data_IF_190058408015
#
_entry.id   IF_190058408015
#
_cell.length_a   1.000
_cell.length_b   1.000
_cell.length_c   1.000
_cell.angle_alpha   90.00
_cell.angle_beta   90.00
_cell.angle_gamma   90.00
#
_symmetry.space_group_name_H-M   'P 1'
#
loop_
_entity.id
_entity.type
_entity.pdbx_description
1 polymer ?
#
# COMPACT_ATOMS: atom_id res chain seq x y z
N UNK A 1 0.57 22.36 3.48
CA UNK A 1 1.90 21.55 3.16
C UNK A 1 2.79 21.75 4.47
N UNK A 2 2.87 20.44 5.24
CA UNK A 2 3.81 19.64 6.58
C UNK A 2 5.49 19.74 5.69
N UNK A 3 6.46 19.68 6.79
CA UNK A 3 7.82 19.17 6.42
C UNK A 3 8.43 18.38 7.70
N UNK A 4 9.13 17.21 7.02
CA UNK A 4 9.91 16.27 7.95
C UNK A 4 11.79 16.60 7.11
N UNK A 5 11.97 17.67 8.52
CA UNK A 5 13.21 17.60 8.60
C UNK A 5 14.19 17.19 9.08
N UNK A 6 15.45 16.22 8.24
CA UNK A 6 16.12 15.72 8.84
C UNK A 6 17.55 15.92 8.95
N UNK A 7 18.45 16.71 10.06
CA UNK A 7 19.43 17.04 9.63
C UNK A 7 20.36 15.64 10.34
N UNK A 8 21.66 15.52 9.82
CA UNK A 8 22.57 14.59 10.12
C UNK A 8 24.14 15.16 9.96
N UNK A 9 25.28 15.25 10.98
CA UNK A 9 26.42 15.58 10.66
C UNK A 9 27.37 14.56 9.46
N UNK A 10 28.41 14.91 8.83
CA UNK A 10 28.95 14.58 7.67
C UNK A 10 30.04 15.25 7.93
N UNK A 11 31.79 14.49 7.15
CA UNK A 11 32.58 14.78 7.19
C UNK A 11 32.92 16.52 6.81
N UNK A 12 31.95 16.80 5.84
CA UNK A 12 31.83 18.51 5.74
C UNK A 12 30.99 19.46 5.68
N UNK A 13 30.28 19.09 6.64
CA UNK A 13 29.37 20.00 7.63
C UNK A 13 28.40 19.28 7.59
N UNK A 14 27.24 19.85 7.31
CA UNK A 14 25.97 19.14 7.88
C UNK A 14 24.84 18.94 6.86
N UNK A 15 24.29 17.66 6.88
CA UNK A 15 23.34 17.16 5.66
C UNK A 15 22.00 17.58 5.85
N UNK A 16 21.11 18.22 5.30
CA UNK A 16 19.68 18.53 5.68
C UNK A 16 19.11 17.93 4.89
N UNK A 17 17.90 16.61 4.89
CA UNK A 17 16.90 16.27 4.04
C UNK A 17 15.82 17.28 4.25
N UNK A 18 14.98 17.41 3.69
CA UNK A 18 13.50 18.13 4.07
C UNK A 18 12.22 17.00 3.04
N UNK A 19 11.72 16.32 4.04
CA UNK A 19 10.52 15.95 2.62
C UNK A 19 8.97 16.53 3.01
N UNK A 20 8.72 17.00 1.65
CA UNK A 20 7.04 17.42 1.97
C UNK A 20 6.08 16.62 1.80
N UNK A 21 5.25 16.56 2.56
CA UNK A 21 4.30 15.90 2.67
C UNK A 21 2.91 17.10 2.39
N UNK A 22 1.71 16.51 1.93
CA UNK A 22 0.49 17.12 1.59
C UNK A 22 -0.26 16.73 1.88
N UNK A 23 -1.25 17.35 2.70
CA UNK A 23 -2.41 16.12 3.57
C UNK A 23 -3.88 15.99 2.33
N UNK A 24 -3.70 17.50 1.23
CA UNK A 24 -4.75 16.98 0.53
C UNK A 24 -4.44 16.00 -1.02
N UNK A 25 -3.18 15.34 -0.74
CA UNK A 25 -3.06 15.10 -1.96
C UNK A 25 -3.33 13.12 -2.07
N UNK A 26 -4.01 12.85 -0.56
CA UNK A 26 -3.92 11.51 -0.20
C UNK A 26 -5.04 10.87 -0.68
N UNK A 27 -6.55 11.62 -0.48
CA UNK A 27 -7.44 10.82 -1.13
C UNK A 27 -8.18 10.95 -2.65
N UNK A 28 -7.59 9.51 -2.83
CA UNK A 28 -8.03 9.57 -4.88
C UNK A 28 -8.84 8.36 -4.37
N UNK A 29 -9.72 8.44 -5.46
CA UNK A 29 -10.73 7.30 -5.86
C UNK A 29 -9.81 6.33 -6.10
N UNK A 30 -10.36 5.09 -6.46
CA UNK A 30 -10.00 3.89 -6.62
C UNK A 30 -9.51 4.21 -8.60
N UNK A 31 -10.48 4.78 -9.13
CA UNK A 31 -9.86 5.01 -10.48
C UNK A 31 -8.70 6.24 -10.61
N UNK A 32 -8.10 6.96 -9.72
CA UNK A 32 -7.04 8.06 -9.33
C UNK A 32 -6.34 7.33 -8.85
N UNK A 33 -6.09 6.02 -8.05
CA UNK A 33 -4.92 5.08 -7.72
C UNK A 33 -4.70 4.06 -8.70
N UNK A 34 -5.61 4.38 -10.05
CA UNK A 34 -5.30 3.39 -11.48
C UNK A 34 -5.98 2.00 -11.01
N UNK A 35 -6.20 2.05 -10.11
CA UNK A 35 -7.74 0.47 -10.29
C UNK A 35 -7.93 0.68 -11.74
N UNK A 36 -8.11 -0.65 -12.64
CA UNK A 36 -9.17 -0.71 -13.60
C UNK A 36 -10.29 -1.39 -12.94
N UNK A 37 -11.35 -1.28 -13.88
CA UNK A 37 -12.65 -1.34 -13.52
C UNK A 37 -12.90 -3.16 -12.81
N UNK A 38 -12.30 -3.98 -13.19
CA UNK A 38 -12.20 -5.40 -12.88
C UNK A 38 -11.25 -5.53 -11.51
N UNK A 39 -9.85 -4.87 -11.95
CA UNK A 39 -9.65 -4.50 -10.29
C UNK A 39 -10.02 -3.72 -8.89
N UNK A 40 -10.83 -2.94 -9.36
CA UNK A 40 -11.66 -1.91 -8.17
C UNK A 40 -12.65 -3.11 -7.40
N UNK A 41 -13.46 -3.87 -8.48
CA UNK A 41 -14.37 -4.76 -8.00
C UNK A 41 -13.69 -5.70 -7.22
N UNK A 42 -12.58 -6.51 -7.50
CA UNK A 42 -12.32 -7.33 -6.42
C UNK A 42 -11.61 -7.03 -5.09
N UNK A 43 -10.87 -5.91 -5.07
CA UNK A 43 -10.38 -4.50 -4.40
C UNK A 43 -11.78 -4.67 -3.49
N UNK A 44 -13.08 -3.98 -3.76
CA UNK A 44 -13.69 -3.96 -3.12
C UNK A 44 -14.82 -5.41 -2.31
N UNK A 45 -14.55 -6.12 -3.13
CA UNK A 45 -14.59 -7.03 -2.25
C UNK A 45 -13.53 -8.16 -1.49
N UNK A 46 -12.82 -7.72 -1.31
CA UNK A 46 -11.65 -7.69 -0.03
C UNK A 46 -12.17 -6.74 1.09
N UNK A 47 -11.94 -5.32 0.61
CA UNK A 47 -11.96 -4.54 2.03
C UNK A 47 -13.71 -4.16 2.29
N UNK A 48 -14.51 -4.81 2.30
CA UNK A 48 -16.29 -4.51 2.31
C UNK A 48 -16.34 -6.22 3.05
N UNK A 49 -15.59 -7.00 3.24
CA UNK A 49 -15.50 -8.01 4.24
C UNK A 49 -15.71 -8.09 5.26
N UNK A 50 -16.73 -9.01 6.13
CA UNK A 50 -17.15 -7.97 7.41
C UNK A 50 -15.58 -8.72 8.24
N UNK A 51 -15.04 -9.64 7.98
CA UNK A 51 -13.54 -10.38 8.63
C UNK A 51 -12.36 -10.54 7.69
N UNK A 52 -11.33 -10.87 8.09
CA UNK A 52 -10.05 -11.40 7.39
C UNK A 52 -8.97 -10.76 7.08
N UNK A 53 -7.85 -10.66 6.77
CA UNK A 53 -6.66 -10.09 6.86
C UNK A 53 -6.37 -9.99 5.46
N UNK A 54 -6.37 -8.60 4.96
CA UNK A 54 -6.46 -8.52 3.51
C UNK A 54 -4.43 -7.60 3.55
N UNK A 55 -3.91 -8.06 2.61
CA UNK A 55 -2.36 -7.58 3.19
C UNK A 55 -2.06 -6.61 1.41
N UNK A 56 -1.70 -5.58 1.68
CA UNK A 56 -0.76 -4.63 0.80
C UNK A 56 0.66 -4.74 0.75
N UNK A 57 0.92 -5.07 -0.19
CA UNK A 57 2.67 -5.54 0.25
C UNK A 57 3.45 -4.62 -1.37
N UNK A 58 4.96 -4.62 -0.94
CA UNK A 58 5.29 -3.98 -2.07
C UNK A 58 6.64 -3.19 -1.11
N UNK A 59 7.62 -2.23 -2.61
CA UNK A 59 9.05 -1.99 -1.31
C UNK A 59 8.34 -0.68 -0.84
N UNK A 60 9.14 0.41 -0.46
CA UNK A 60 9.38 1.61 0.38
C UNK A 60 9.06 2.56 -0.90
N UNK A 61 7.97 3.43 -0.89
CA UNK A 61 7.14 4.25 -1.70
C UNK A 61 6.76 3.81 -2.96
N UNK A 62 6.44 2.47 -2.72
CA UNK A 62 4.98 1.74 -3.69
C UNK A 62 3.56 2.53 -3.62
N UNK A 63 3.52 3.45 -2.93
CA UNK A 63 1.85 3.84 -2.18
C UNK A 63 1.28 3.16 -1.19
N UNK A 64 1.49 1.95 -0.97
CA UNK A 64 0.95 1.38 -0.38
C UNK A 64 -0.12 2.21 0.85
N UNK A 65 0.36 3.10 1.61
CA UNK A 65 -0.04 3.99 2.62
C UNK A 65 -1.11 4.83 1.83
N UNK A 66 -1.24 5.30 0.71
CA UNK A 66 -1.66 6.03 -0.21
C UNK A 66 -3.47 4.76 -0.50
N UNK A 67 -2.77 3.84 -0.76
CA UNK A 67 -4.34 3.06 -0.83
C UNK A 67 -4.54 2.91 0.02
N UNK A 68 -4.40 2.35 1.15
CA UNK A 68 -5.12 2.29 2.87
C UNK A 68 -5.31 3.26 2.84
N UNK A 69 -5.17 4.64 2.86
CA UNK A 69 -6.11 5.50 3.76
C UNK A 69 -6.89 5.79 2.59
N UNK A 70 -6.89 6.17 1.21
CA UNK A 70 -8.06 6.18 0.54
C UNK A 70 -8.79 5.02 0.96
N UNK A 71 -8.85 4.05 1.13
CA UNK A 71 -9.71 2.84 1.10
C UNK A 71 -10.32 3.10 2.68
N UNK A 72 -9.40 3.10 3.53
CA UNK A 72 -9.95 3.69 4.74
C UNK A 72 -11.45 4.96 5.16
N UNK A 73 -10.90 5.67 4.28
CA UNK A 73 -11.93 6.99 4.39
C UNK A 73 -13.10 6.85 3.43
N UNK A 74 -12.95 6.12 2.76
CA UNK A 74 -14.60 5.65 2.07
C UNK A 74 -14.45 5.00 2.78
N UNK A 75 -14.16 3.74 3.55
CA UNK A 75 -15.04 2.79 4.90
C UNK A 75 -15.50 3.49 5.95
N UNK A 76 -15.00 4.53 6.01
CA UNK A 76 -15.31 5.39 7.71
C UNK A 76 -16.33 6.19 7.59
N UNK A 77 -17.46 5.45 7.99
CA UNK A 77 -18.86 5.89 8.15
C UNK A 77 -19.12 5.73 9.32
N UNK A 78 -20.31 7.21 9.65
CA UNK A 78 -20.73 6.60 11.30
C UNK A 78 -20.99 5.80 11.88
N UNK A 79 -21.53 4.30 11.40
CA UNK A 79 -21.98 2.89 11.77
C UNK A 79 -20.54 2.21 12.24
N UNK A 80 -19.38 2.61 11.69
CA UNK A 80 -18.50 1.87 11.50
C UNK A 80 -17.14 2.44 12.55
N UNK A 81 -16.67 1.69 12.92
CA UNK A 81 -15.42 2.08 14.45
C UNK A 81 -13.99 1.82 13.43
N UNK A 82 -13.43 2.28 12.33
CA UNK A 82 -12.07 2.35 11.99
C UNK A 82 -11.01 2.45 12.75
N UNK A 83 -10.59 2.05 12.97
CA UNK A 83 -9.19 1.93 14.26
C UNK A 83 -8.11 1.72 12.94
N UNK A 84 -6.49 2.89 13.71
CA UNK A 84 -5.33 2.26 13.08
C UNK A 84 -3.82 2.47 14.31
N UNK A 85 -3.05 1.84 13.46
CA UNK A 85 -2.04 1.82 14.31
C UNK A 85 -0.81 2.05 13.73
N UNK A 86 -0.07 3.03 13.55
CA UNK A 86 0.97 3.53 12.74
C UNK A 86 2.27 4.12 13.05
N UNK A 87 3.70 4.19 12.76
CA UNK A 87 5.12 4.40 12.99
C UNK A 87 5.45 4.95 11.81
N UNK A 88 5.44 6.55 12.12
CA UNK A 88 4.32 7.42 12.51
C UNK A 88 3.50 7.39 12.20
N UNK A 89 2.44 8.20 12.27
CA UNK A 89 0.69 8.35 11.82
C UNK A 89 1.29 9.38 10.82
N UNK A 90 0.79 9.57 9.56
CA UNK A 90 1.75 10.18 8.63
C UNK A 90 0.75 11.30 7.99
N UNK A 91 -0.75 11.24 8.26
CA UNK A 91 -2.12 12.29 8.28
C UNK A 91 -2.83 12.02 9.39
N UNK A 92 -3.38 12.64 9.63
CA UNK A 92 -4.42 13.00 10.92
C UNK A 92 -5.68 13.32 9.97
N UNK A 93 -6.42 11.97 10.29
CA UNK A 93 -8.38 11.63 9.52
C UNK A 93 -9.20 12.09 10.93
N UNK A 94 -9.91 13.09 10.78
CA UNK A 94 -10.69 13.22 11.87
C UNK A 94 -11.52 11.93 11.90
N UNK A 95 -12.18 11.16 10.60
CA UNK A 95 -13.00 9.88 10.62
C UNK A 95 -11.63 8.71 10.95
N UNK A 96 -11.34 8.50 11.72
CA UNK A 96 -10.50 7.70 11.68
C UNK A 96 -9.64 7.67 13.20
N UNK A 97 -9.64 6.46 14.11
CA UNK A 97 -9.40 6.03 15.61
C UNK A 97 -8.25 6.01 15.29
N UNK A 98 -7.05 6.86 15.35
CA UNK A 98 -5.79 6.62 14.67
C UNK A 98 -4.64 6.86 16.25
N UNK A 99 -4.01 5.34 16.47
CA UNK A 99 -3.33 5.26 17.30
C UNK A 99 -1.34 5.31 16.76
N UNK A 100 -0.68 5.99 17.41
CA UNK A 100 0.78 6.35 16.66
C UNK A 100 1.39 4.79 18.07
N UNK A 101 2.72 4.28 17.26
CA UNK A 101 3.57 3.76 17.87
C UNK A 101 3.98 4.54 18.93
N UNK A 102 4.47 4.01 20.32
CA UNK A 102 5.16 5.19 21.10
C UNK A 102 6.10 3.52 22.06
N UNK A 103 7.62 3.81 21.50
CA UNK A 103 8.07 3.11 22.16
C UNK A 103 8.64 3.79 23.29
N UNK A 104 8.83 4.62 24.09
CA UNK A 104 8.90 4.58 25.48
C UNK A 104 7.80 4.55 26.52
N UNK A 105 7.11 3.89 25.98
CA UNK A 105 5.76 3.37 26.96
C UNK A 105 5.43 1.91 26.55
N UNK A 106 6.65 1.39 25.96
CA UNK A 106 6.12 0.00 25.30
C UNK A 106 4.94 -0.23 24.39
N UNK A 107 4.64 0.77 24.30
CA UNK A 107 3.34 0.89 23.09
C UNK A 107 3.46 0.56 21.18
N UNK A 108 3.97 -1.03 21.48
CA UNK A 108 3.91 -1.52 20.18
C UNK A 108 2.81 -1.72 19.18
N UNK A 109 3.21 -2.09 18.34
CA UNK A 109 1.99 -2.56 16.71
C UNK A 109 0.78 -3.94 17.49
N UNK A 110 1.81 -4.78 18.45
CA UNK A 110 1.10 -5.97 19.17
C UNK A 110 0.07 -5.51 20.11
N UNK A 111 0.66 -4.72 21.05
CA UNK A 111 0.37 -4.02 22.03
C UNK A 111 -0.93 -2.89 21.73
N UNK A 112 -0.76 -2.44 20.63
CA UNK A 112 -1.76 -1.68 20.17
C UNK A 112 -2.86 -2.25 19.20
N UNK A 113 -2.50 -3.46 18.51
CA UNK A 113 -3.40 -4.63 17.99
C UNK A 113 -4.54 -5.15 19.47
N UNK A 114 -3.69 -5.37 20.13
CA UNK A 114 -4.21 -5.87 21.73
C UNK A 114 -5.39 -4.77 22.37
N UNK A 115 -4.78 -3.62 22.44
CA UNK A 115 -5.75 -2.38 22.93
C UNK A 115 -6.97 -2.53 22.10
N UNK A 116 -6.91 -2.58 21.14
CA UNK A 116 -8.24 -2.01 19.77
C UNK A 116 -9.23 -3.01 20.11
N UNK A 117 -8.58 -4.35 20.03
CA UNK A 117 -9.85 -5.52 20.12
C UNK A 117 -10.74 -5.28 22.11
N UNK A 118 -10.12 -4.66 22.59
CA UNK A 118 -11.47 -3.72 23.85
C UNK A 118 -11.74 -2.72 23.46
N UNK A 119 -11.68 -2.39 22.11
CA UNK A 119 -12.28 -0.96 21.74
C UNK A 119 -13.76 -0.65 20.93
N UNK A 120 -14.05 -2.05 20.79
CA UNK A 120 -14.74 -2.44 19.77
C UNK A 120 -15.03 -1.85 18.42
N UNK A 121 -13.52 -1.96 17.75
CA UNK A 121 -13.36 -1.91 16.67
C UNK A 121 -14.33 -2.75 15.20
N UNK A 122 -14.54 -1.99 13.98
CA UNK A 122 -14.90 -3.11 12.97
C UNK A 122 -13.83 -3.21 12.33
N UNK A 123 -13.40 -1.99 11.89
CA UNK A 123 -12.17 -2.14 11.16
C UNK A 123 -10.41 -2.03 11.84
N UNK A 124 -9.90 -2.78 11.10
CA UNK A 124 -8.36 -2.27 12.19
C UNK A 124 -7.13 -2.14 10.72
N UNK A 125 -6.73 -1.20 10.95
CA UNK A 125 -5.35 -1.36 10.26
C UNK A 125 -3.75 -1.38 10.73
N UNK A 126 -3.13 -1.88 10.68
CA UNK A 126 -1.63 -2.12 11.66
C UNK A 126 -0.52 -2.18 10.17
N UNK A 127 0.09 -0.85 10.40
CA UNK A 127 0.78 0.03 9.27
C UNK A 127 1.92 -1.12 8.90
N UNK A 128 2.06 -2.06 9.22
CA UNK A 128 3.01 -2.84 8.96
C UNK A 128 3.01 -3.72 9.78
N UNK A 129 3.40 -5.26 9.37
CA UNK A 129 3.82 -6.74 10.30
C UNK A 129 5.21 -6.75 9.92
N UNK A 130 6.18 -6.91 10.63
CA UNK A 130 6.94 -6.96 10.87
C UNK A 130 7.90 -8.06 11.87
N UNK A 131 6.79 -8.34 12.50
CA UNK A 131 7.43 -9.60 13.71
C UNK A 131 6.29 -10.55 13.51
N UNK A 132 6.76 -11.82 14.40
CA UNK A 132 5.30 -12.86 14.56
C UNK A 132 3.98 -12.38 15.39
N UNK A 133 4.76 -11.66 16.31
CA UNK A 133 4.13 -10.99 17.71
C UNK A 133 2.88 -10.40 17.28
N UNK A 134 3.12 -9.35 16.16
CA UNK A 134 2.04 -8.78 15.79
C UNK A 134 1.07 -9.46 14.82
N UNK A 135 1.89 -10.66 13.61
CA UNK A 135 1.70 -11.20 12.97
C UNK A 135 0.00 -11.78 13.29
N UNK A 136 0.65 -12.43 15.14
CA UNK A 136 -0.13 -13.55 15.38
C UNK A 136 -1.26 -12.48 15.79
N UNK A 137 -1.31 -11.16 15.99
CA UNK A 137 -1.96 -10.25 16.75
C UNK A 137 -3.66 -9.95 15.29
N UNK A 138 -2.80 -9.87 14.05
CA UNK A 138 -3.55 -9.82 13.19
C UNK A 138 -4.36 -11.17 13.30
N UNK A 139 -3.68 -12.13 13.01
CA UNK A 139 -4.57 -12.88 12.88
C UNK A 139 -5.42 -13.34 13.98
N UNK A 140 -5.39 -13.18 14.81
CA UNK A 140 -6.35 -13.06 15.94
C UNK A 140 -7.70 -12.32 16.02
N UNK A 141 -7.18 -10.98 15.14
CA UNK A 141 -8.22 -10.03 15.03
C UNK A 141 -9.09 -10.71 14.21
N UNK A 142 -8.35 -10.99 13.15
CA UNK A 142 -9.23 -11.43 11.96
C UNK A 142 -10.31 -12.66 12.03
N UNK A 143 -9.83 -13.88 13.29
CA UNK A 143 -10.81 -14.94 13.71
C UNK A 143 -11.50 -14.19 14.55
N UNK A 144 -11.50 -13.02 15.49
CA UNK A 144 -12.85 -12.69 15.98
C UNK A 144 -13.68 -12.33 15.42
N UNK A 145 -13.85 -11.83 13.97
CA UNK A 145 -14.47 -11.12 13.51
C UNK A 145 -14.14 -10.15 12.95
N UNK A 146 -13.03 -9.42 13.11
CA UNK A 146 -12.32 -8.12 12.45
C UNK A 146 -11.81 -8.41 11.09
N UNK A 147 -12.43 -6.72 10.36
CA UNK A 147 -11.54 -6.74 9.56
C UNK A 147 -10.58 -5.97 9.27
N UNK A 148 -9.09 -7.15 9.00
CA UNK A 148 -7.50 -6.45 9.42
C UNK A 148 -6.90 -6.07 7.86
N UNK A 149 -6.49 -4.57 7.88
CA UNK A 149 -5.55 -4.24 6.55
C UNK A 149 -4.42 -3.71 7.20
N UNK A 150 -3.15 -4.45 6.05
CA UNK A 150 -2.13 -4.19 6.75
C UNK A 150 -1.07 -4.06 5.73
N UNK A 151 0.38 -4.32 6.12
CA UNK A 151 1.39 -4.03 4.71
C UNK A 151 2.62 -4.62 4.98
N UNK A 152 3.11 -5.52 4.17
CA UNK A 152 4.52 -6.78 4.30
C UNK A 152 5.06 -5.83 2.94
N UNK A 153 6.30 -5.69 3.45
CA UNK A 153 7.46 -5.75 2.33
C UNK A 153 8.18 -7.16 1.13
N UNK A 154 7.12 -7.63 0.43
CA UNK A 154 8.08 -8.32 -0.50
C UNK A 154 7.01 -7.85 -2.27
N UNK A 155 7.86 -8.81 -3.31
CA UNK A 155 8.06 -8.42 -4.53
C UNK A 155 7.29 -8.71 -5.27
N UNK A 156 6.01 -9.66 -4.58
CA UNK A 156 5.05 -10.23 -5.31
C UNK A 156 4.01 -10.42 -4.33
N UNK A 157 2.21 -11.03 -4.69
CA UNK A 157 0.90 -11.45 -3.80
C UNK A 157 1.76 -12.28 -3.42
N UNK A 158 1.97 -13.67 -4.14
CA UNK A 158 2.23 -15.09 -3.55
C UNK A 158 3.32 -14.60 -2.18
N UNK A 159 4.58 -14.01 -2.31
CA UNK A 159 5.57 -14.07 -1.54
C UNK A 159 5.14 -13.83 -0.37
N UNK A 160 3.87 -12.91 0.02
CA UNK A 160 3.07 -12.45 1.23
C UNK A 160 2.98 -13.75 2.03
N UNK A 161 2.34 -14.77 1.46
CA UNK A 161 2.24 -16.23 2.32
C UNK A 161 3.59 -16.43 2.94
N UNK A 162 3.95 -17.00 2.06
CA UNK A 162 5.54 -17.01 2.23
C UNK A 162 6.32 -16.39 3.33
N UNK A 163 6.48 -14.91 3.45
CA UNK A 163 6.62 -14.20 4.31
C UNK A 163 6.23 -14.63 5.87
N UNK A 164 4.80 -14.46 5.92
CA UNK A 164 4.59 -15.25 7.05
C UNK A 164 4.72 -16.53 7.48
N UNK A 165 4.63 -17.20 7.03
CA UNK A 165 5.51 -18.69 6.68
C UNK A 165 6.76 -18.37 8.01
N UNK A 166 7.75 -17.47 6.87
CA UNK A 166 9.00 -17.58 7.71
C UNK A 166 8.93 -16.19 9.11
N UNK A 167 7.95 -15.71 9.12
CA UNK A 167 7.70 -15.17 10.55
C UNK A 167 7.12 -16.11 11.36
N UNK A 168 6.92 -17.47 11.30
CA UNK A 168 6.58 -18.56 12.16
C UNK A 168 4.93 -18.27 12.12
N UNK A 169 4.34 -17.86 11.45
CA UNK A 169 2.54 -17.90 11.62
C UNK A 169 2.03 -19.68 10.61
N UNK A 170 1.59 -20.56 12.09
CA UNK A 170 0.86 -21.72 11.28
C UNK A 170 -0.06 -21.54 10.18
N UNK A 171 0.23 -22.47 9.15
CA UNK A 171 0.23 -22.35 7.70
C UNK A 171 -1.75 -22.57 8.03
N UNK A 172 -2.01 -23.13 9.00
CA UNK A 172 -3.72 -23.57 8.92
C UNK A 172 -4.27 -22.28 9.21
N UNK A 173 -3.73 -21.28 9.71
CA UNK A 173 -4.32 -19.64 10.37
C UNK A 173 -3.93 -19.03 9.13
N UNK A 174 -3.19 -19.07 8.48
CA UNK A 174 -3.01 -18.22 7.12
C UNK A 174 -3.96 -18.46 6.35
N UNK A 175 -4.45 -19.54 5.93
CA UNK A 175 -5.53 -20.27 5.49
C UNK A 175 -6.85 -19.87 5.83
N UNK A 176 -6.79 -20.00 7.14
CA UNK A 176 -8.07 -19.90 7.61
C UNK A 176 -8.36 -18.13 7.62
N UNK A 177 -7.39 -17.73 7.62
CA UNK A 177 -7.86 -15.71 7.97
C UNK A 177 -7.15 -14.84 6.61
N UNK A 178 -6.45 -15.21 6.17
CA UNK A 178 -5.65 -14.39 4.84
C UNK A 178 -7.25 -14.39 3.49
N UNK A 179 -7.60 -12.81 3.64
CA UNK A 179 -8.80 -12.82 2.41
C UNK A 179 -8.19 -12.36 1.27
N UNK A 180 -7.17 -11.52 1.28
CA UNK A 180 -6.62 -11.69 0.15
C UNK A 180 -5.04 -10.72 0.11
N UNK A 181 -4.37 -10.57 -0.97
CA UNK A 181 -3.15 -9.89 -0.73
C UNK A 181 -2.99 -8.94 -2.66
N UNK A 182 -2.37 -8.18 -2.19
CA UNK A 182 -1.95 -7.19 -3.10
C UNK A 182 -1.06 -6.20 -3.33
N UNK A 183 0.19 -6.97 -4.21
CA UNK A 183 1.00 -6.24 -4.42
C UNK A 183 0.88 -4.80 -5.04
N UNK A 184 1.82 -4.33 -4.93
CA UNK A 184 1.56 -2.93 -5.43
C UNK A 184 3.08 -2.30 -5.70
N UNK A 185 3.02 -1.64 -7.05
CA UNK A 185 4.61 -0.56 -7.76
C UNK A 185 3.42 0.55 -8.15
N UNK A 186 4.51 1.45 -8.34
CA UNK A 186 4.61 3.08 -8.71
C UNK A 186 5.00 3.07 -10.09
N UNK A 187 4.89 3.61 -11.14
CA UNK A 187 5.13 3.19 -12.22
C UNK A 187 5.48 5.02 -12.99
N UNK A 188 6.22 5.69 -13.12
CA UNK A 188 6.24 6.95 -13.95
C UNK A 188 5.51 6.91 -15.05
N UNK A 189 4.50 8.07 -14.99
CA UNK A 189 3.59 8.53 -15.95
C UNK A 189 4.30 9.30 -17.02
N UNK A 190 4.03 8.86 -18.41
CA UNK A 190 4.58 9.23 -19.50
C UNK A 190 4.31 10.72 -19.47
N UNK A 191 4.99 12.15 -19.61
CA UNK A 191 4.88 13.04 -19.94
C UNK A 191 3.57 13.55 -21.03
N UNK A 192 2.57 14.17 -20.94
CA UNK A 192 1.35 14.14 -22.12
C UNK A 192 2.01 15.34 -22.90
N UNK A 193 2.96 16.45 -22.51
CA UNK A 193 3.14 17.21 -23.63
C UNK A 193 4.41 16.35 -24.69
N UNK A 194 5.11 15.82 -24.47
CA UNK A 194 6.17 15.37 -24.90
C UNK A 194 6.54 14.15 -25.20
N UNK A 195 5.24 13.10 -24.68
CA UNK A 195 5.58 11.45 -25.31
C UNK A 195 5.33 11.55 -26.57
N UNK A 196 6.27 10.50 -27.47
CA UNK A 196 6.40 10.23 -29.20
C UNK A 196 5.39 8.91 -29.27
N UNK A 197 4.75 8.70 -30.21
CA UNK A 197 4.51 7.19 -30.24
C UNK A 197 5.86 6.78 -31.05
N UNK A 198 5.57 5.46 -31.00
CA UNK A 198 7.19 4.41 -31.37
C UNK A 198 6.71 3.35 -31.68
N UNK A 199 6.88 2.58 -32.41
CA UNK A 199 6.97 1.24 -33.31
C UNK A 199 6.94 0.46 -31.83
N UNK A 200 6.05 -0.84 -31.49
CA UNK A 200 6.32 -2.05 -30.98
C UNK A 200 7.18 -2.63 -31.04
N UNK A 201 8.45 -2.99 -29.93
CA UNK A 201 9.67 -4.05 -30.13
C UNK A 201 8.94 -5.53 -30.13
N UNK A 202 8.98 -6.06 -30.70
CA UNK A 202 8.33 -7.45 -30.29
C UNK A 202 9.43 -8.24 -29.59
N UNK A 203 10.47 -8.02 -29.60
CA UNK A 203 11.59 -8.71 -28.77
C UNK A 203 11.67 -8.57 -27.05
N UNK A 204 10.67 -7.24 -26.75
CA UNK A 204 10.75 -6.41 -25.55
C UNK A 204 9.64 -7.32 -25.21
N UNK A 205 8.47 -7.02 -26.39
CA UNK A 205 6.88 -7.67 -26.24
C UNK A 205 6.89 -9.20 -25.35
N UNK A 206 7.86 -10.25 -26.66
CA UNK A 206 7.88 -11.53 -26.22
C UNK A 206 8.77 -12.06 -24.72
N UNK A 207 9.71 -11.10 -24.17
CA UNK A 207 10.13 -10.66 -23.11
C UNK A 207 9.24 -10.78 -21.68
N UNK A 208 8.71 -9.79 -22.19
CA UNK A 208 7.44 -9.25 -21.33
C UNK A 208 5.97 -10.18 -21.06
N UNK A 209 6.02 -10.98 -22.46
CA UNK A 209 4.57 -11.88 -22.37
C UNK A 209 5.26 -13.09 -21.94
N UNK A 210 6.36 -13.59 -21.76
CA UNK A 210 6.69 -14.74 -21.39
C UNK A 210 6.23 -15.97 -22.00
N UNK A 211 5.78 -15.48 -23.02
CA UNK A 211 5.01 -16.94 -24.13
C UNK A 211 3.50 -16.96 -23.73
N UNK A 212 2.89 -15.85 -23.02
CA UNK A 212 1.41 -16.22 -22.96
C UNK A 212 0.60 -15.32 -24.40
N UNK A 213 0.12 -15.73 -24.59
CA UNK A 213 -0.64 -15.28 -25.90
C UNK A 213 -1.48 -13.62 -25.79
N UNK A 214 -0.78 -12.65 -25.96
CA UNK A 214 -1.29 -11.04 -25.65
C UNK A 214 -0.83 -10.68 -26.77
N UNK A 215 -2.08 -10.05 -27.77
CA UNK A 215 -2.31 -9.16 -29.01
C UNK A 215 -0.89 -8.11 -28.75
N UNK A 216 -0.19 -7.99 -29.60
CA UNK A 216 1.20 -6.52 -29.93
C UNK A 216 0.19 -5.61 -29.68
N UNK A 217 0.69 -4.80 -28.92
CA UNK A 217 0.07 -3.12 -28.65
C UNK A 217 -0.07 -2.15 -30.16
N UNK A 218 -0.91 -1.99 -30.33
CA UNK A 218 -0.94 -1.59 -32.24
C UNK A 218 -0.04 0.26 -31.51
N UNK A 219 0.30 0.67 -30.69
CA UNK A 219 0.58 2.08 -30.25
C UNK A 219 1.75 1.40 -29.56
N UNK A 220 2.73 2.18 -29.32
CA UNK A 220 3.73 2.72 -27.50
C UNK A 220 3.65 3.60 -27.42
N UNK A 221 4.06 4.24 -26.33
CA UNK A 221 4.90 5.69 -26.33
C UNK A 221 6.15 5.57 -25.49
N UNK A 222 6.84 6.31 -25.74
CA UNK A 222 8.29 6.71 -25.22
C UNK A 222 8.54 7.95 -24.68
N UNK A 223 9.38 8.25 -23.72
CA UNK A 223 9.91 9.53 -23.05
C UNK A 223 11.15 10.48 -24.00
N UNK A 224 10.53 11.62 -24.30
CA UNK A 224 11.39 12.81 -24.62
C UNK A 224 12.19 13.37 -24.09
N UNK A 225 11.26 14.34 -23.60
CA UNK A 225 11.50 15.00 -22.20
C UNK A 225 11.17 16.61 -23.23
N UNK A 226 10.45 17.66 -21.82
CA UNK A 226 10.45 18.88 -22.04
C UNK A 226 10.17 19.85 -20.67
N UNK A 227 10.28 20.89 -20.86
CA UNK A 227 10.19 21.98 -19.79
C UNK A 227 9.57 21.44 -18.88
N UNK A 228 7.98 21.34 -19.77
CA UNK A 228 7.00 20.83 -18.45
C UNK A 228 7.42 20.16 -17.16
N UNK A 229 7.91 18.30 -18.09
CA UNK A 229 8.41 17.48 -17.27
C UNK A 229 10.60 17.69 -16.61
N UNK A 230 10.60 19.15 -16.94
CA UNK A 230 12.22 19.26 -16.47
C UNK A 230 13.35 18.55 -16.87
N UNK A 231 12.89 18.12 -18.79
CA UNK A 231 13.77 17.72 -19.16
C UNK A 231 13.76 15.85 -18.92
N UNK A 232 12.64 15.24 -17.59
CA UNK A 232 12.68 13.71 -17.10
C UNK A 232 12.01 12.70 -18.50
N UNK A 233 11.08 13.29 -19.60
CA UNK A 233 9.88 12.16 -20.15
C UNK A 233 8.88 12.14 -19.41
N UNK A 234 8.56 12.07 -18.11
CA UNK A 234 7.94 12.00 -17.53
C UNK A 234 7.21 12.84 -15.95
N UNK A 235 5.64 12.45 -16.04
CA UNK A 235 4.80 13.62 -14.87
C UNK A 235 3.75 12.73 -14.36
N UNK A 236 4.11 12.45 -13.21
CA UNK A 236 3.42 11.92 -12.19
C UNK A 236 3.77 10.63 -12.20
N UNK A 237 2.73 9.87 -11.14
CA UNK A 237 2.98 8.34 -11.05
C UNK A 237 1.54 7.46 -10.98
N UNK A 238 1.54 6.35 -11.66
CA UNK A 238 0.04 5.75 -11.44
C UNK A 238 0.85 4.54 -10.55
N UNK A 239 -0.24 3.72 -9.96
CA UNK A 239 -0.11 2.41 -9.90
C UNK A 239 -0.24 1.40 -10.37
N UNK A 240 0.02 0.00 -10.44
CA UNK A 240 0.10 -1.08 -10.87
C UNK A 240 -0.15 -2.12 -9.43
N UNK A 241 -0.99 -3.07 -10.50
CA UNK A 241 -1.39 -4.55 -9.11
C UNK A 241 -1.50 -5.17 -9.51
N UNK A 242 -1.02 -6.12 -8.48
CA UNK A 242 -1.06 -7.77 -8.47
C UNK A 242 -1.97 -7.79 -7.47
N UNK A 243 -3.65 -8.94 -7.63
CA UNK A 243 -4.45 -9.38 -6.74
C UNK A 243 -4.65 -10.98 -6.79
N UNK A 244 -4.43 -11.35 -5.58
CA UNK A 244 -4.47 -12.71 -5.35
C UNK A 244 -5.21 -13.05 -4.14
N UNK A 245 -6.58 -13.84 -4.52
CA UNK A 245 -7.67 -13.79 -3.31
C UNK A 245 -7.73 -15.32 -3.03
#
# INVERSE_FOLDING_TARGET
>A
MELRISVMPTAFGEKAVMRIFDPDIVVRSYAELGFDPHEEQLWRTLVERPHGVVLVTGPTGSGKTTTLYSTLKQLARPELNVCTIEDPIEMVASELNQMQVQPAIDLDFAAGVRTLLRQDPDIIMVGEIRDLETAQMAVQAALTGHLLLSTLHTNDAPSAITRLLDLGVPHYLIQSTLAGVVAQRLLRVLCPHCKREDAPDLDVWQALTRGHSMALPTRVFVPVGCIECRHTGYRGRIAVYEMLR
#
